data_IF_879034137340
#
_entry.id   IF_879034137340
#
_cell.length_a   1.000
_cell.length_b   1.000
_cell.length_c   1.000
_cell.angle_alpha   90.00
_cell.angle_beta   90.00
_cell.angle_gamma   90.00
#
_symmetry.space_group_name_H-M   'P 1'
#
loop_
_entity.id
_entity.type
_entity.pdbx_description
1 polymer ?
#
# COMPACT_ATOMS: atom_id res chain seq x y z
N UNK A 1 -55.84 -22.32 -31.86
CA UNK A 1 -55.50 -22.81 -30.91
C UNK A 1 -54.80 -23.89 -31.69
N UNK A 2 -53.55 -24.34 -31.28
CA UNK A 2 -52.51 -25.47 -30.69
C UNK A 2 -51.21 -25.48 -31.08
N UNK A 3 -50.58 -24.93 -29.85
CA UNK A 3 -49.71 -25.25 -28.98
C UNK A 3 -49.47 -26.51 -29.29
N UNK A 4 -48.06 -27.12 -30.13
CA UNK A 4 -48.35 -28.41 -30.17
C UNK A 4 -46.60 -28.93 -28.82
N UNK A 5 -47.44 -29.41 -27.61
CA UNK A 5 -46.62 -29.44 -26.57
C UNK A 5 -45.71 -30.93 -26.82
N UNK A 6 -44.31 -30.26 -27.54
CA UNK A 6 -43.33 -31.38 -27.81
C UNK A 6 -42.44 -31.49 -26.11
N UNK A 7 -43.15 -31.86 -25.06
CA UNK A 7 -43.05 -32.58 -24.00
C UNK A 7 -42.65 -33.95 -23.39
N UNK A 8 -42.84 -34.65 -24.82
CA UNK A 8 -42.72 -36.01 -24.59
C UNK A 8 -41.30 -36.81 -24.60
N UNK A 9 -40.08 -36.89 -23.58
CA UNK A 9 -39.00 -37.69 -23.81
C UNK A 9 -39.51 -38.36 -23.65
N UNK A 10 -38.79 -39.87 -24.58
CA UNK A 10 -38.84 -41.08 -23.68
C UNK A 10 -37.84 -41.64 -22.73
N UNK A 11 -38.32 -42.93 -22.12
CA UNK A 11 -37.38 -43.73 -21.18
C UNK A 11 -36.81 -43.39 -20.99
N UNK A 12 -35.94 -43.66 -22.44
CA UNK A 12 -34.52 -44.01 -23.12
C UNK A 12 -34.03 -42.85 -22.77
N UNK A 13 -34.40 -41.71 -23.81
CA UNK A 13 -33.81 -40.58 -23.87
C UNK A 13 -33.35 -39.95 -22.38
N UNK A 14 -34.26 -40.38 -21.31
CA UNK A 14 -34.59 -39.22 -20.12
C UNK A 14 -33.11 -40.38 -18.88
N UNK A 15 -33.16 -41.48 -19.62
CA UNK A 15 -32.28 -42.21 -18.71
C UNK A 15 -30.76 -41.89 -18.78
N UNK A 16 -30.85 -41.90 -20.21
CA UNK A 16 -29.60 -41.26 -21.31
C UNK A 16 -28.57 -40.01 -20.76
N UNK A 17 -30.01 -38.89 -20.61
CA UNK A 17 -29.55 -37.49 -20.68
C UNK A 17 -29.13 -37.91 -19.21
N UNK A 18 -29.69 -38.22 -17.73
CA UNK A 18 -29.45 -38.52 -16.75
C UNK A 18 -28.08 -39.30 -15.99
N UNK A 19 -27.73 -40.44 -16.83
CA UNK A 19 -26.43 -40.29 -16.91
C UNK A 19 -25.40 -39.92 -17.56
N UNK A 20 -25.68 -38.78 -18.71
CA UNK A 20 -24.34 -38.12 -18.76
C UNK A 20 -24.33 -36.70 -17.67
N UNK A 21 -25.31 -36.61 -17.30
CA UNK A 21 -25.67 -34.99 -16.51
C UNK A 21 -24.84 -35.86 -14.92
N UNK A 22 -25.43 -37.10 -14.77
CA UNK A 22 -24.34 -37.48 -13.59
C UNK A 22 -23.08 -37.63 -14.35
N UNK A 23 -22.98 -38.28 -14.88
CA UNK A 23 -20.83 -38.48 -15.36
C UNK A 23 -20.72 -37.23 -15.42
N UNK A 24 -21.15 -36.40 -16.21
CA UNK A 24 -20.67 -34.93 -16.42
C UNK A 24 -20.97 -34.07 -14.19
N UNK A 25 -21.80 -34.28 -13.22
CA UNK A 25 -21.19 -33.45 -12.82
C UNK A 25 -19.74 -34.41 -11.57
N UNK A 26 -19.93 -35.84 -11.92
CA UNK A 26 -18.89 -36.67 -10.87
C UNK A 26 -17.72 -36.01 -11.88
N UNK A 27 -17.43 -36.07 -12.78
CA UNK A 27 -16.10 -35.31 -13.72
C UNK A 27 -16.03 -33.86 -12.89
N UNK A 28 -16.81 -33.07 -13.11
CA UNK A 28 -16.52 -31.58 -12.75
C UNK A 28 -15.90 -32.03 -11.41
N UNK A 29 -16.77 -32.55 -9.98
CA UNK A 29 -16.75 -32.68 -8.66
C UNK A 29 -15.10 -33.44 -8.55
N UNK A 30 -14.70 -33.95 -9.26
CA UNK A 30 -13.56 -34.98 -9.06
C UNK A 30 -12.50 -34.03 -9.63
N UNK A 31 -12.51 -33.22 -10.94
CA UNK A 31 -11.38 -32.38 -11.11
C UNK A 31 -11.63 -31.40 -9.76
N UNK A 32 -12.44 -30.48 -9.15
CA UNK A 32 -12.55 -29.71 -8.48
C UNK A 32 -11.80 -30.37 -7.30
N UNK A 33 -12.21 -31.14 -6.81
CA UNK A 33 -11.36 -32.02 -5.88
C UNK A 33 -9.97 -31.87 -5.79
N UNK A 34 -9.84 -32.63 -7.09
CA UNK A 34 -8.07 -32.95 -7.59
C UNK A 34 -7.77 -31.18 -7.65
N UNK A 35 -8.13 -30.41 -8.50
CA UNK A 35 -7.15 -29.15 -7.88
C UNK A 35 -7.35 -28.08 -6.75
N UNK A 36 -8.30 -28.99 -5.72
CA UNK A 36 -8.23 -28.15 -4.57
C UNK A 36 -7.57 -28.24 -3.60
N UNK A 37 -6.60 -26.78 -3.37
CA UNK A 37 -5.85 -26.74 -2.26
C UNK A 37 -5.93 -26.30 -1.19
N UNK A 38 -5.98 -27.43 -0.08
CA UNK A 38 -6.87 -27.57 1.06
C UNK A 38 -5.42 -26.83 2.03
N UNK A 39 -4.00 -26.62 1.85
CA UNK A 39 -3.27 -25.91 2.44
C UNK A 39 -3.35 -24.86 2.33
N UNK A 40 -3.58 -23.96 1.03
CA UNK A 40 -3.65 -22.42 0.52
C UNK A 40 -1.95 -22.04 0.50
N UNK A 41 -1.77 -21.17 0.31
CA UNK A 41 0.12 -20.59 0.22
C UNK A 41 0.48 -20.93 1.03
N UNK A 42 1.65 -22.20 1.12
CA UNK A 42 2.42 -21.98 2.60
C UNK A 42 3.25 -20.94 2.93
N UNK A 43 4.28 -21.03 3.93
CA UNK A 43 5.28 -20.13 4.48
C UNK A 43 6.07 -20.01 3.11
N UNK A 44 6.35 -19.01 2.41
CA UNK A 44 7.56 -19.08 1.75
C UNK A 44 8.81 -19.57 1.97
N UNK A 45 9.85 -20.06 1.14
CA UNK A 45 10.75 -20.92 1.69
C UNK A 45 11.98 -20.04 2.12
N UNK A 46 12.41 -20.72 3.49
CA UNK A 46 13.22 -19.80 4.67
C UNK A 46 14.75 -18.90 4.05
N UNK A 47 14.77 -20.19 2.33
CA UNK A 47 16.21 -19.68 1.84
C UNK A 47 16.23 -18.05 1.20
N UNK A 48 15.76 -17.20 1.95
CA UNK A 48 16.08 -15.99 1.40
C UNK A 48 16.57 -15.08 2.67
N UNK A 49 17.64 -14.06 2.49
CA UNK A 49 18.36 -13.38 3.68
C UNK A 49 17.33 -12.42 4.52
N UNK A 50 17.09 -12.40 5.39
CA UNK A 50 15.78 -11.46 5.79
C UNK A 50 16.32 -10.00 5.88
N UNK A 51 15.78 -8.91 5.68
CA UNK A 51 16.14 -7.86 5.86
C UNK A 51 15.63 -6.80 7.38
N UNK A 52 16.62 -6.18 8.17
CA UNK A 52 15.80 -5.47 9.21
C UNK A 52 15.71 -4.01 8.80
N UNK A 53 14.63 -3.03 9.04
CA UNK A 53 14.45 -1.79 8.81
C UNK A 53 15.19 -1.07 9.80
N UNK A 54 16.03 0.13 9.73
CA UNK A 54 16.30 1.18 10.57
C UNK A 54 15.24 1.15 11.62
N UNK A 55 15.89 1.60 12.70
CA UNK A 55 14.90 2.90 13.18
C UNK A 55 14.99 4.24 13.51
N UNK A 56 13.52 4.83 12.47
CA UNK A 56 13.76 5.96 12.00
C UNK A 56 12.94 6.94 12.94
N UNK A 57 12.64 6.70 14.22
CA UNK A 57 11.92 7.20 15.50
C UNK A 57 13.06 8.52 15.84
N UNK A 58 12.06 9.59 16.19
CA UNK A 58 12.82 10.95 16.78
C UNK A 58 12.41 10.95 17.43
N UNK A 59 13.20 11.26 19.33
CA UNK A 59 13.27 11.15 20.00
C UNK A 59 12.07 12.42 20.32
N UNK A 60 10.94 11.85 21.69
CA UNK A 60 9.91 13.02 22.05
C UNK A 60 10.47 13.62 22.70
N UNK A 61 9.95 15.23 22.36
CA UNK A 61 9.79 16.07 23.63
C UNK A 61 8.61 16.47 24.24
N UNK A 62 8.83 16.17 25.25
CA UNK A 62 7.03 16.86 26.37
C UNK A 62 6.26 18.11 25.75
N UNK A 63 4.93 17.85 25.24
CA UNK A 63 4.20 18.87 25.07
C UNK A 63 4.39 19.14 23.41
N UNK A 64 5.56 18.77 22.59
CA UNK A 64 5.75 18.46 21.16
C UNK A 64 6.06 17.34 19.82
N UNK A 65 4.74 16.83 20.05
CA UNK A 65 4.52 15.55 20.04
C UNK A 65 3.38 15.25 18.49
N UNK A 66 2.08 16.77 18.90
CA UNK A 66 1.54 16.44 18.22
C UNK A 66 0.83 17.84 17.75
N UNK A 67 0.67 18.51 16.33
CA UNK A 67 -0.11 19.86 16.45
C UNK A 67 -1.18 19.61 15.76
N UNK A 68 -2.01 20.88 15.53
CA UNK A 68 -3.30 20.71 15.14
C UNK A 68 -3.49 22.42 14.69
N UNK A 69 -3.47 22.18 13.27
CA UNK A 69 -3.47 23.58 12.50
C UNK A 69 -4.43 23.44 11.68
N UNK A 70 -5.57 24.81 11.34
CA UNK A 70 -6.35 24.97 10.44
C UNK A 70 -6.45 26.14 9.56
N UNK A 71 -6.19 26.24 8.45
CA UNK A 71 -6.68 27.08 7.20
C UNK A 71 -6.58 26.44 5.89
N UNK A 72 -7.06 27.76 5.20
CA UNK A 72 -7.24 27.29 3.72
C UNK A 72 -5.78 27.19 3.30
N UNK A 73 -4.58 27.81 3.13
CA UNK A 73 -3.20 27.27 2.66
C UNK A 73 -2.61 26.13 3.56
N UNK A 74 -2.53 25.12 2.60
CA UNK A 74 -2.08 23.96 2.83
C UNK A 74 -0.69 23.81 3.00
N UNK A 75 0.27 24.93 2.43
CA UNK A 75 1.61 24.95 2.32
C UNK A 75 2.11 25.86 3.87
N UNK A 76 1.04 27.18 4.16
CA UNK A 76 1.55 27.82 5.62
C UNK A 76 0.83 27.19 6.68
N UNK A 77 -0.38 26.27 6.58
CA UNK A 77 -0.51 25.19 8.10
C UNK A 77 0.48 23.79 7.73
N UNK A 78 1.05 23.81 7.09
CA UNK A 78 2.16 22.31 7.08
C UNK A 78 3.20 23.04 7.66
N UNK A 79 3.58 23.94 7.04
CA UNK A 79 4.79 24.91 7.97
C UNK A 79 4.82 25.18 9.15
N UNK A 80 3.36 25.82 9.57
CA UNK A 80 2.77 26.22 11.51
C UNK A 80 2.88 24.93 12.03
N UNK A 81 2.42 23.78 11.48
CA UNK A 81 2.42 22.60 12.13
C UNK A 81 3.92 22.01 12.63
N UNK A 82 4.87 21.78 11.37
CA UNK A 82 6.08 21.84 11.54
C UNK A 82 6.43 22.56 12.78
N UNK A 83 6.38 23.82 12.72
CA UNK A 83 7.21 24.88 13.62
C UNK A 83 6.69 24.36 15.13
N UNK A 84 5.59 24.49 15.45
CA UNK A 84 4.92 23.93 16.72
C UNK A 84 5.86 22.86 17.39
N UNK A 85 5.94 21.89 16.74
CA UNK A 85 6.70 20.49 16.68
C UNK A 85 8.17 20.80 16.90
N UNK A 86 8.67 22.35 17.09
CA UNK A 86 10.05 22.14 17.12
C UNK A 86 11.01 22.47 15.95
N UNK A 87 10.34 23.05 14.53
CA UNK A 87 10.89 23.07 13.46
C UNK A 87 12.01 21.68 12.57
N UNK A 88 11.38 22.21 11.45
CA UNK A 88 11.65 20.34 10.51
C UNK A 88 13.41 20.11 11.08
N UNK A 89 14.42 21.21 11.50
CA UNK A 89 15.79 20.91 11.70
C UNK A 89 15.74 19.90 12.79
N UNK A 90 14.29 19.62 13.28
CA UNK A 90 14.51 18.69 14.72
C UNK A 90 14.55 17.42 13.99
N UNK A 91 13.83 16.97 12.81
CA UNK A 91 13.54 15.69 12.40
C UNK A 91 14.46 15.53 11.40
N UNK A 92 15.37 16.58 10.33
CA UNK A 92 15.90 16.57 9.07
C UNK A 92 17.12 17.24 9.94
N UNK A 93 18.62 16.18 9.21
CA UNK A 93 19.87 17.51 10.27
C UNK A 93 20.56 17.23 8.27
N UNK A 94 21.26 18.50 8.25
CA UNK A 94 22.28 18.52 6.74
C UNK A 94 22.94 17.16 6.91
N UNK A 95 23.12 16.71 5.42
CA UNK A 95 23.54 15.96 4.80
C UNK A 95 22.60 14.61 4.89
N UNK A 96 21.43 14.65 5.34
CA UNK A 96 20.94 13.62 5.76
C UNK A 96 19.91 12.84 4.21
N UNK A 97 19.65 12.06 4.04
CA UNK A 97 18.54 11.30 3.19
C UNK A 97 17.52 11.24 3.64
N UNK A 98 16.24 11.80 2.76
CA UNK A 98 15.08 11.54 3.07
C UNK A 98 14.48 10.65 2.42
N UNK A 99 13.63 9.86 2.57
CA UNK A 99 12.42 9.04 2.43
C UNK A 99 10.91 9.81 2.27
N UNK A 100 9.76 10.63 1.77
CA UNK A 100 8.83 10.74 1.94
C UNK A 100 8.18 9.52 1.37
N UNK A 101 7.04 9.30 2.14
CA UNK A 101 5.80 8.06 1.80
C UNK A 101 4.38 8.60 1.20
N UNK A 102 4.12 9.02 1.08
CA UNK A 102 2.56 9.46 0.56
C UNK A 102 1.90 8.36 0.38
N UNK A 103 0.66 8.82 0.69
CA UNK A 103 -0.94 8.16 0.50
C UNK A 103 -0.72 8.03 -1.29
N UNK A 104 -0.26 7.21 -2.27
CA UNK A 104 -0.56 7.07 -3.57
C UNK A 104 -1.15 5.77 -3.92
N UNK A 105 -2.13 4.67 -2.89
CA UNK A 105 -2.75 4.16 -3.45
C UNK A 105 -3.13 3.69 -4.05
N UNK A 106 -3.89 5.20 -5.09
CA UNK A 106 -5.02 4.80 -6.17
C UNK A 106 -4.42 5.32 -7.05
N UNK A 107 -5.11 5.31 -8.50
CA UNK A 107 -4.90 5.74 -9.30
C UNK A 107 -6.06 6.90 -9.96
N UNK A 108 -6.21 7.73 -8.95
CA UNK A 108 -7.29 8.55 -8.59
C UNK A 108 -6.21 10.29 -8.24
N UNK A 109 -7.39 11.71 -8.94
CA UNK A 109 -6.88 12.68 -8.83
C UNK A 109 -6.71 13.06 -7.86
N UNK A 110 -6.03 13.66 -6.33
CA UNK A 110 -6.12 13.88 -5.49
C UNK A 110 -7.09 14.93 -4.54
N UNK A 111 -7.93 16.07 -5.62
CA UNK A 111 -9.26 16.64 -5.56
C UNK A 111 -10.22 15.46 -4.82
N UNK A 112 -10.32 14.21 -5.17
CA UNK A 112 -10.90 12.93 -5.08
C UNK A 112 -10.71 12.89 -3.07
N UNK A 113 -9.87 13.47 -2.76
CA UNK A 113 -9.17 12.83 -1.15
C UNK A 113 -8.61 11.35 -0.83
N UNK A 114 -9.02 11.00 -2.04
CA UNK A 114 -8.31 9.44 -1.98
C UNK A 114 -6.96 9.05 -1.83
N UNK A 115 -5.86 10.45 -1.97
CA UNK A 115 -4.46 10.57 -2.40
C UNK A 115 -4.08 11.88 -1.19
N UNK A 116 -2.92 11.95 -1.08
CA UNK A 116 -2.48 12.69 -0.39
C UNK A 116 -1.97 14.30 -1.12
N UNK A 117 -2.06 15.02 -0.85
CA UNK A 117 -2.48 16.28 -1.28
C UNK A 117 -1.00 16.80 -2.58
N UNK A 118 -0.77 16.93 -3.56
CA UNK A 118 0.63 17.40 -4.14
C UNK A 118 0.87 18.78 -3.85
N UNK A 119 0.63 19.80 -3.19
CA UNK A 119 1.19 20.69 -2.42
C UNK A 119 1.78 20.26 -1.16
N UNK A 120 1.62 19.52 -0.26
CA UNK A 120 1.92 19.33 0.83
C UNK A 120 3.25 18.11 0.60
N UNK A 121 3.47 17.57 -0.66
CA UNK A 121 4.75 16.79 -1.02
C UNK A 121 5.74 18.06 -1.21
N UNK A 122 4.99 18.73 -2.27
CA UNK A 122 6.28 19.74 -2.55
C UNK A 122 6.48 20.47 -1.26
N UNK A 123 5.69 21.14 -0.16
CA UNK A 123 5.92 21.96 0.90
C UNK A 123 7.17 20.95 1.17
N UNK A 124 6.86 19.89 1.71
CA UNK A 124 7.43 18.75 2.57
C UNK A 124 8.88 18.71 2.21
N UNK A 125 9.16 18.57 0.94
CA UNK A 125 10.31 18.59 0.18
C UNK A 125 11.23 19.43 0.43
N UNK A 126 10.63 20.85 0.26
CA UNK A 126 11.32 22.27 0.51
C UNK A 126 11.44 21.96 1.48
N UNK A 127 11.43 21.91 2.84
CA UNK A 127 11.61 22.30 4.10
C UNK A 127 12.12 21.19 4.57
N UNK A 128 12.63 19.50 3.76
CA UNK A 128 13.83 18.83 3.95
C UNK A 128 14.57 19.69 3.35
N UNK A 129 14.74 20.08 2.12
CA UNK A 129 16.36 21.00 1.63
C UNK A 129 16.89 22.13 2.14
N UNK A 130 15.63 23.06 3.22
CA UNK A 130 15.82 23.91 3.73
C UNK A 130 16.81 23.49 4.96
N UNK A 131 16.50 22.35 5.60
CA UNK A 131 16.98 21.82 6.46
C UNK A 131 18.41 20.99 6.42
N UNK A 132 18.80 21.19 5.22
CA UNK A 132 20.50 20.54 4.70
C UNK A 132 20.12 19.23 3.98
N UNK A 133 18.47 18.51 4.15
CA UNK A 133 18.89 16.98 3.11
C UNK A 133 19.73 17.46 1.81
N UNK A 134 20.15 16.00 1.93
CA UNK A 134 21.50 15.96 0.76
C UNK A 134 20.60 15.21 -0.46
N UNK A 135 19.29 14.55 -0.25
CA UNK A 135 18.64 14.04 -1.30
C UNK A 135 17.23 13.79 -0.38
N UNK A 136 16.47 14.15 -1.10
CA UNK A 136 14.86 14.01 -0.76
C UNK A 136 14.25 12.62 -2.18
N UNK A 137 13.67 11.73 -1.84
CA UNK A 137 13.05 10.52 -2.34
C UNK A 137 11.32 10.63 -1.64
N UNK A 138 10.67 10.38 -3.01
CA UNK A 138 9.24 10.09 -2.77
C UNK A 138 8.67 8.57 -3.52
N UNK A 139 8.15 7.73 -2.30
CA UNK A 139 8.11 6.63 -2.49
C UNK A 139 6.57 6.00 -2.34
N UNK A 140 6.08 5.25 -2.71
CA UNK A 140 4.89 4.41 -2.25
C UNK A 140 4.65 3.09 -3.56
N UNK A 141 4.01 2.28 -2.34
CA UNK A 141 3.35 1.02 -3.45
C UNK A 141 2.34 0.74 -3.19
N UNK A 142 1.53 1.72 -4.26
CA UNK A 142 -0.25 1.07 -4.79
C UNK A 142 -0.46 0.21 -4.68
N UNK A 143 -1.83 0.12 -5.17
CA UNK A 143 -3.19 -0.85 -4.96
C UNK A 143 -2.46 -0.83 -7.06
N UNK A 144 -3.62 0.15 -7.82
CA UNK A 144 -3.07 0.11 -8.90
C UNK A 144 -1.80 0.78 -9.67
N UNK A 145 -1.48 0.28 -10.94
CA UNK A 145 -0.44 0.92 -11.35
C UNK A 145 0.43 2.07 -10.71
N UNK A 146 1.54 1.72 -10.47
CA UNK A 146 2.74 2.79 -9.57
C UNK A 146 2.54 4.17 -10.48
N UNK A 147 2.87 3.88 -11.76
CA UNK A 147 3.04 4.85 -12.18
C UNK A 147 1.87 5.96 -12.82
N UNK A 148 0.82 5.31 -13.38
CA UNK A 148 -0.45 5.86 -13.00
C UNK A 148 -0.83 6.51 -11.97
N UNK A 149 -0.81 5.66 -10.74
CA UNK A 149 -0.77 6.26 -9.60
C UNK A 149 0.01 7.48 -9.39
N UNK A 150 0.62 7.71 -9.43
CA UNK A 150 2.01 9.22 -9.59
C UNK A 150 1.61 9.79 -10.37
N UNK A 151 1.47 9.66 -11.63
CA UNK A 151 1.02 10.30 -12.16
C UNK A 151 -0.27 11.34 -12.11
N UNK A 152 -1.94 10.76 -11.84
CA UNK A 152 -2.78 11.12 -11.81
C UNK A 152 -3.41 11.76 -10.60
N UNK A 153 -2.27 11.46 -9.47
CA UNK A 153 -2.54 12.46 -8.62
C UNK A 153 -1.73 13.82 -8.28
N UNK A 154 -0.77 13.42 -9.44
CA UNK A 154 -0.36 15.05 -9.84
C UNK A 154 1.38 14.92 -8.91
N UNK A 155 1.35 13.51 -7.80
CA UNK A 155 2.51 13.87 -6.66
C UNK A 155 3.24 13.85 -7.37
N UNK A 156 3.80 13.01 -8.53
CA UNK A 156 5.49 12.93 -9.30
C UNK A 156 5.74 14.10 -9.87
N UNK A 157 4.65 15.18 -10.24
CA UNK A 157 4.92 16.50 -10.98
C UNK A 157 5.47 17.04 -9.81
N UNK A 158 4.81 17.44 -8.54
CA UNK A 158 5.04 18.31 -7.40
C UNK A 158 5.81 18.31 -6.49
N UNK A 159 6.32 16.74 -6.84
CA UNK A 159 8.12 16.25 -5.59
C UNK A 159 9.24 16.75 -6.83
N UNK A 160 8.83 16.25 -7.96
CA UNK A 160 9.85 16.74 -9.35
C UNK A 160 10.34 18.12 -9.43
N UNK A 161 9.97 18.83 -9.07
CA UNK A 161 9.80 20.10 -9.13
C UNK A 161 10.29 20.64 -8.12
N UNK A 162 9.63 20.18 -7.00
CA UNK A 162 10.74 20.60 -5.92
C UNK A 162 11.87 20.01 -5.44
N UNK A 163 12.45 19.31 -6.46
CA UNK A 163 13.61 18.63 -6.60
C UNK A 163 13.85 17.58 -6.04
N UNK A 164 12.46 16.47 -5.63
CA UNK A 164 12.94 15.11 -5.18
C UNK A 164 12.74 14.41 -6.26
N UNK A 165 13.38 12.88 -6.34
CA UNK A 165 13.27 11.99 -7.20
C UNK A 165 12.10 10.99 -6.65
N UNK A 166 11.42 10.37 -7.68
CA UNK A 166 10.43 9.54 -7.77
C UNK A 166 11.12 8.34 -7.47
N UNK A 167 10.59 6.94 -6.69
CA UNK A 167 11.21 5.59 -6.57
C UNK A 167 9.53 4.63 -6.78
N UNK A 168 9.88 4.50 -7.56
CA UNK A 168 8.49 3.04 -7.94
C UNK A 168 8.59 1.89 -7.65
N UNK A 169 7.95 1.29 -7.35
CA UNK A 169 7.97 -0.36 -6.74
C UNK A 169 8.63 -0.85 -8.06
N UNK A 170 9.67 -1.83 -7.90
CA UNK A 170 10.12 -3.32 -8.79
C UNK A 170 10.39 -4.17 -7.91
N UNK A 171 9.99 -5.36 -8.46
CA UNK A 171 10.13 -6.56 -8.14
C UNK A 171 11.19 -7.27 -7.07
N UNK A 172 12.66 -6.62 -7.69
CA UNK A 172 13.57 -6.99 -6.74
C UNK A 172 13.94 -6.03 -5.37
N UNK A 173 13.42 -4.87 -5.51
CA UNK A 173 13.28 -4.25 -4.50
C UNK A 173 12.67 -4.62 -3.20
N UNK A 174 12.10 -5.18 -3.31
CA UNK A 174 10.90 -6.14 -2.11
C UNK A 174 12.09 -7.21 -1.66
N UNK A 175 12.24 -7.11 -0.14
CA UNK A 175 12.94 -7.94 0.77
C UNK A 175 12.18 -8.54 1.86
N UNK A 176 12.21 -9.92 1.83
CA UNK A 176 11.47 -10.53 3.01
C UNK A 176 11.84 -10.54 4.35
N UNK A 177 10.85 -9.88 5.00
CA UNK A 177 11.53 -9.70 7.01
C UNK A 177 10.55 -10.71 7.44
N UNK A 178 10.65 -10.78 8.82
CA UNK A 178 9.99 -11.24 10.09
C UNK A 178 10.37 -10.51 11.17
N UNK A 179 9.26 -10.43 11.97
CA UNK A 179 9.14 -9.30 12.90
C UNK A 179 9.92 -10.73 14.41
N UNK A 180 10.49 -10.20 15.21
CA UNK A 180 10.71 -10.79 16.48
C UNK A 180 9.79 -10.88 17.10
N UNK A 181 9.73 -12.16 16.85
CA UNK A 181 8.40 -13.59 17.75
C UNK A 181 7.49 -13.44 16.97
N UNK A 182 7.74 -12.99 15.49
CA UNK A 182 6.53 -13.52 14.83
C UNK A 182 6.15 -14.93 14.50
N UNK A 183 4.97 -15.63 14.68
CA UNK A 183 4.62 -16.85 14.53
C UNK A 183 3.74 -16.56 13.24
N UNK A 184 3.06 -16.36 12.74
CA UNK A 184 1.85 -16.51 11.77
C UNK A 184 2.67 -15.89 10.84
N UNK A 185 2.57 -14.55 10.50
CA UNK A 185 3.10 -13.49 9.03
C UNK A 185 4.71 -13.61 9.03
N UNK A 186 5.62 -14.78 8.28
CA UNK A 186 7.01 -14.51 8.41
C UNK A 186 7.73 -14.78 7.07
N UNK A 187 8.76 -14.13 6.54
CA UNK A 187 9.43 -14.19 5.23
C UNK A 187 8.47 -12.86 4.49
N UNK A 188 7.79 -11.82 5.07
CA UNK A 188 6.72 -11.22 4.11
C UNK A 188 7.43 -10.00 3.82
N UNK A 189 7.43 -9.97 2.22
CA UNK A 189 7.82 -8.88 0.97
C UNK A 189 7.41 -7.64 1.75
N UNK A 190 8.87 -6.62 1.76
CA UNK A 190 8.44 -5.25 2.23
C UNK A 190 9.32 -4.66 1.28
N UNK A 191 8.54 -3.51 0.90
CA UNK A 191 9.15 -2.52 -0.29
C UNK A 191 10.32 -1.95 0.64
N UNK A 192 11.63 -2.79 0.78
CA UNK A 192 12.91 -2.39 1.33
C UNK A 192 14.12 -1.52 1.04
N UNK A 193 14.16 -1.03 -0.65
CA UNK A 193 14.93 -0.95 -1.01
C UNK A 193 15.10 0.51 -0.83
N UNK A 194 14.11 1.44 -0.83
CA UNK A 194 14.36 2.72 -0.87
C UNK A 194 14.59 2.85 0.72
N UNK A 195 14.15 2.34 1.59
CA UNK A 195 14.91 2.43 3.00
C UNK A 195 15.78 2.02 3.37
N UNK A 196 16.37 1.61 2.96
CA UNK A 196 17.48 0.68 3.24
C UNK A 196 18.81 2.19 3.24
N UNK A 197 18.39 3.10 2.40
CA UNK A 197 19.62 3.94 2.35
C UNK A 197 19.46 5.48 2.95
N UNK A 198 18.06 5.37 3.41
CA UNK A 198 17.63 6.51 4.16
C UNK A 198 17.90 6.85 5.42
N UNK A 199 18.23 7.76 5.75
CA UNK A 199 18.25 8.63 7.19
C UNK A 199 17.02 9.15 7.72
N UNK A 200 15.94 9.24 6.91
CA UNK A 200 14.56 9.80 7.85
C UNK A 200 13.46 8.96 6.92
N UNK A 201 12.61 9.00 7.98
CA UNK A 201 10.98 8.43 7.04
C UNK A 201 10.26 9.64 7.13
N UNK A 202 9.20 9.81 6.27
CA UNK A 202 8.43 10.96 6.59
C UNK A 202 6.98 10.37 6.58
N UNK A 203 6.06 9.93 7.26
CA UNK A 203 4.75 9.40 6.24
C UNK A 203 3.61 10.59 5.85
N UNK A 204 2.78 10.59 4.98
CA UNK A 204 1.98 11.96 4.89
C UNK A 204 0.53 11.15 4.38
N UNK A 205 -0.70 11.15 4.73
CA UNK A 205 -1.70 10.60 4.54
C UNK A 205 -3.04 11.54 4.29
N UNK A 206 -3.83 11.46 3.93
CA UNK A 206 -5.28 12.02 4.31
C UNK A 206 -5.52 11.60 5.11
N UNK A 207 -6.47 12.19 6.45
CA UNK A 207 -8.02 11.30 7.22
C UNK A 207 -8.71 10.73 5.87
N UNK A 208 -9.58 9.83 5.85
CA UNK A 208 -10.48 9.57 4.24
C UNK A 208 -11.33 8.51 5.57
N UNK A 209 -12.73 8.42 5.45
CA UNK A 209 -14.03 6.73 4.95
C UNK A 209 -12.77 5.72 4.71
N UNK A 210 -13.09 4.88 5.76
CA UNK A 210 -12.80 3.44 5.00
C UNK A 210 -13.88 2.24 5.22
N UNK A 211 -14.65 1.57 4.40
CA UNK A 211 -15.33 0.93 4.49
C UNK A 211 -15.23 -0.36 5.49
N UNK A 212 -14.25 -0.73 5.82
CA UNK A 212 -13.73 -2.20 6.49
C UNK A 212 -12.87 -1.41 7.92
N UNK A 213 -12.55 -0.01 7.98
CA UNK A 213 -11.45 0.07 8.91
C UNK A 213 -12.06 1.15 9.66
N UNK A 214 -13.13 2.01 8.92
CA UNK A 214 -14.12 3.08 9.70
C UNK A 214 -13.09 4.14 8.99
N UNK A 215 -11.86 4.08 9.26
CA UNK A 215 -11.04 5.52 8.58
C UNK A 215 -9.42 4.71 8.23
N UNK A 216 -9.27 5.35 7.78
CA UNK A 216 -7.54 5.48 6.88
C UNK A 216 -6.90 6.29 7.55
N UNK A 217 -6.11 6.40 8.18
CA UNK A 217 -4.98 7.26 8.54
C UNK A 217 -3.54 6.85 8.80
N UNK A 218 -2.40 7.54 9.51
CA UNK A 218 -1.04 7.50 9.78
C UNK A 218 -0.43 6.14 9.38
N UNK A 219 -1.13 4.83 10.51
CA UNK A 219 -1.02 3.72 10.56
C UNK A 219 -1.09 2.73 9.34
N UNK A 220 -2.84 3.41 8.69
CA UNK A 220 -3.19 2.23 7.26
C UNK A 220 -1.78 2.93 6.48
N UNK A 221 -1.25 3.85 6.08
CA UNK A 221 -0.86 4.37 5.16
C UNK A 221 0.43 3.60 5.24
N UNK A 222 1.08 3.04 5.82
CA UNK A 222 2.28 2.36 5.83
C UNK A 222 1.88 0.69 5.21
N UNK A 223 0.76 0.33 5.06
CA UNK A 223 0.16 -0.65 3.79
C UNK A 223 1.06 -0.90 2.73
N UNK A 224 1.13 0.42 2.27
CA UNK A 224 1.97 0.50 1.06
C UNK A 224 3.78 0.65 1.35
N UNK A 225 4.36 -0.04 2.12
CA UNK A 225 4.95 -1.14 2.42
C UNK A 225 5.03 -2.71 1.76
N UNK A 226 4.09 -2.69 2.09
CA UNK A 226 3.84 -4.25 1.90
C UNK A 226 3.90 -4.47 0.75
N UNK A 227 4.55 -5.91 0.53
CA UNK A 227 4.66 -6.54 -0.98
C UNK A 227 3.63 -7.60 -0.86
N UNK A 228 3.19 -8.24 -2.02
CA UNK A 228 2.18 -8.79 -2.48
C UNK A 228 2.02 -9.73 -1.58
N UNK A 229 0.56 -10.25 -1.66
CA UNK A 229 0.04 -11.12 0.00
C UNK A 229 -0.51 -10.21 1.19
N UNK A 230 -1.04 -9.25 0.43
CA UNK A 230 -1.48 -8.13 1.58
C UNK A 230 -3.13 -8.40 1.92
N UNK A 231 -3.87 -9.38 1.30
CA UNK A 231 -4.65 -10.54 1.88
C UNK A 231 -4.72 -11.00 2.94
N UNK A 232 -3.83 -11.59 3.20
CA UNK A 232 -3.50 -12.24 4.27
C UNK A 232 -3.62 -11.58 5.58
N UNK A 233 -3.38 -10.10 5.68
CA UNK A 233 -3.70 -9.68 6.57
C UNK A 233 -5.56 -8.86 6.43
N UNK A 234 -6.49 -9.39 5.75
CA UNK A 234 -7.34 -9.44 5.80
C UNK A 234 -8.25 -10.95 6.40
N UNK A 235 -7.76 -11.63 7.29
CA UNK A 235 -8.43 -12.85 7.39
C UNK A 235 -9.22 -12.48 8.27
N UNK A 236 -9.96 -13.48 8.30
CA UNK A 236 -11.44 -13.57 10.04
C UNK A 236 -9.95 -14.48 11.20
#
# INVERSE_FOLDING_TARGET
MNQQDDNNISRRKFIARAAKAGVSIAAAGAAAYLVYDKKGPGPRPEDHKLVKLADFSVAPRFGQTISIVKGFDRAKSLRKAIELLGGIERFVKQGETVAIKPNVAFALPAILGATARPRLITETVRLCYKAGAKRVYVTDNPINDPASCFALSGIAKAAEEAGAKIILPRKHMFKPTTLTGGKLIRDFPIFYEPLAKVDKLIGITPVKDHQRAAASMTMKNWYGLLGEGRNVFHQD
#
